data_IF_671989748937
#
_entry.id   IF_671989748937
#
_cell.length_a   1.000
_cell.length_b   1.000
_cell.length_c   1.000
_cell.angle_alpha   90.00
_cell.angle_beta   90.00
_cell.angle_gamma   90.00
#
_symmetry.space_group_name_H-M   'P 1'
#
loop_
_entity.id
_entity.type
_entity.pdbx_description
1 polymer ?
#
# COMPACT_ATOMS: atom_id res chain seq x y z
N UNK A 1 12.49 -9.02 14.42
CA UNK A 1 10.79 -9.36 14.21
C UNK A 1 10.24 -7.63 13.88
N UNK A 2 9.36 -7.57 13.25
CA UNK A 2 9.24 -5.99 13.00
C UNK A 2 8.06 -5.37 14.30
N UNK A 3 8.11 -4.26 14.65
CA UNK A 3 7.91 -3.58 16.00
C UNK A 3 5.81 -4.23 15.98
N UNK A 4 5.52 -3.94 14.66
CA UNK A 4 4.11 -4.21 14.11
C UNK A 4 3.91 -5.35 14.44
N UNK A 5 4.37 -6.76 14.17
CA UNK A 5 4.18 -8.03 13.60
C UNK A 5 4.55 -8.31 15.18
N UNK A 6 5.09 -7.77 16.32
CA UNK A 6 5.16 -8.10 18.26
C UNK A 6 3.97 -7.20 18.68
N UNK A 7 3.21 -6.41 18.04
CA UNK A 7 1.93 -5.45 18.90
C UNK A 7 1.23 -6.23 18.11
N UNK A 8 0.73 -6.91 16.79
CA UNK A 8 -0.04 -7.70 16.66
C UNK A 8 -0.14 -9.27 17.55
N UNK A 9 0.90 -9.96 17.40
CA UNK A 9 0.91 -11.34 18.30
C UNK A 9 0.30 -10.36 20.03
N UNK A 10 1.18 -9.65 20.55
CA UNK A 10 0.90 -9.37 22.05
C UNK A 10 -0.31 -8.80 22.40
N UNK A 11 -0.85 -8.40 21.48
CA UNK A 11 -2.00 -7.21 22.09
C UNK A 11 -3.34 -7.21 20.98
N UNK A 12 -3.41 -6.98 19.28
CA UNK A 12 -4.02 -6.66 18.28
C UNK A 12 -4.63 -7.81 18.46
N UNK A 13 -4.32 -9.34 18.31
CA UNK A 13 -4.93 -10.33 18.34
C UNK A 13 -5.74 -10.86 19.45
N UNK A 14 -5.62 -10.31 20.71
CA UNK A 14 -6.33 -10.72 21.70
C UNK A 14 -7.29 -9.43 21.69
N UNK A 15 -7.03 -8.42 21.50
CA UNK A 15 -8.33 -7.49 21.56
C UNK A 15 -9.40 -7.74 20.10
N UNK A 16 -8.95 -8.26 18.97
CA UNK A 16 -9.34 -8.95 17.83
C UNK A 16 -10.97 -10.27 18.50
N UNK A 17 -10.09 -11.17 19.49
CA UNK A 17 -10.30 -12.14 19.78
C UNK A 17 -11.63 -11.97 20.69
N UNK A 18 -11.34 -10.89 21.66
CA UNK A 18 -12.84 -10.38 22.44
C UNK A 18 -14.12 -9.72 21.75
N UNK A 19 -13.00 -8.90 20.66
CA UNK A 19 -14.44 -7.72 20.79
C UNK A 19 -15.49 -8.77 19.35
N UNK A 20 -14.56 -10.18 18.85
CA UNK A 20 -15.73 -10.70 17.49
C UNK A 20 -15.63 -11.98 18.41
N UNK A 21 -15.41 -12.50 19.53
CA UNK A 21 -15.65 -13.69 20.15
C UNK A 21 -15.08 -15.16 19.27
N UNK A 22 -13.68 -15.03 18.14
CA UNK A 22 -13.40 -16.10 17.87
C UNK A 22 -13.15 -17.22 18.80
N UNK A 23 -13.21 -18.54 18.31
CA UNK A 23 -13.39 -19.47 18.90
C UNK A 23 -12.05 -20.31 18.60
N UNK A 24 -10.98 -19.77 17.41
CA UNK A 24 -10.02 -20.48 17.43
C UNK A 24 -9.05 -19.06 16.89
N UNK A 25 -7.67 -19.47 17.07
CA UNK A 25 -6.95 -18.29 16.80
C UNK A 25 -6.76 -17.84 15.12
N UNK A 26 -6.84 -19.15 14.46
CA UNK A 26 -6.83 -19.14 12.93
C UNK A 26 -7.64 -18.25 12.37
N UNK A 27 -8.78 -17.79 13.02
CA UNK A 27 -10.04 -16.69 12.61
C UNK A 27 -9.57 -15.66 12.70
N UNK A 28 -8.65 -15.07 13.44
CA UNK A 28 -8.26 -13.56 13.97
C UNK A 28 -8.02 -13.23 12.75
N UNK A 29 -8.45 -11.94 11.98
CA UNK A 29 -7.82 -11.27 11.28
C UNK A 29 -6.72 -10.96 11.07
N UNK A 30 -5.78 -11.35 10.11
CA UNK A 30 -3.98 -10.71 9.68
C UNK A 30 -3.76 -10.30 8.26
N UNK A 31 -2.66 -9.23 8.64
CA UNK A 31 -2.46 -9.41 7.26
C UNK A 31 -1.53 -10.30 6.34
N UNK A 32 -1.99 -10.21 5.08
CA UNK A 32 -1.76 -11.23 4.01
C UNK A 32 -0.44 -10.53 3.62
N UNK A 33 -0.89 -9.32 2.91
CA UNK A 33 0.25 -8.86 2.06
C UNK A 33 -0.03 -7.54 1.46
N UNK A 34 0.63 -6.42 1.14
CA UNK A 34 0.67 -5.04 0.99
C UNK A 34 1.54 -4.88 -0.56
N UNK A 35 0.64 -4.50 -1.52
CA UNK A 35 0.83 -4.20 -2.85
C UNK A 35 1.01 -2.66 -3.17
N UNK A 36 1.94 -2.22 -3.59
CA UNK A 36 2.09 -1.19 -4.09
C UNK A 36 1.79 -1.13 -5.87
N UNK A 37 1.28 -0.05 -6.39
CA UNK A 37 1.06 0.09 -7.29
C UNK A 37 1.68 1.64 -8.32
N UNK A 38 2.18 1.95 -9.16
CA UNK A 38 2.34 3.01 -9.74
C UNK A 38 2.08 3.00 -11.12
N UNK A 39 1.34 3.13 -12.11
CA UNK A 39 0.84 3.63 -12.86
C UNK A 39 1.52 4.87 -13.50
N UNK A 40 2.52 4.34 -14.55
CA UNK A 40 3.19 5.51 -15.29
C UNK A 40 2.92 5.74 -16.91
N UNK A 41 1.64 5.88 -17.05
CA UNK A 41 1.24 6.53 -18.22
C UNK A 41 2.41 7.20 -19.36
N UNK A 42 2.86 8.53 -18.66
CA UNK A 42 4.29 9.03 -19.55
C UNK A 42 5.59 7.97 -20.27
N UNK A 43 5.39 6.60 -19.81
CA UNK A 43 6.31 5.70 -20.02
C UNK A 43 6.09 5.40 -21.68
N UNK A 44 4.90 5.49 -21.86
CA UNK A 44 4.83 5.21 -23.37
C UNK A 44 5.45 6.23 -24.23
N UNK A 45 5.89 7.44 -23.94
CA UNK A 45 6.24 8.41 -25.12
C UNK A 45 8.08 8.50 -24.26
N UNK A 46 8.37 8.28 -22.83
CA UNK A 46 9.63 8.24 -22.85
C UNK A 46 9.77 6.83 -21.45
N UNK A 47 11.03 5.72 -22.02
CA UNK A 47 10.98 4.97 -21.08
C UNK A 47 11.80 5.58 -19.86
N UNK A 48 12.33 6.53 -19.57
CA UNK A 48 13.46 7.00 -18.76
C UNK A 48 12.42 7.37 -17.56
N UNK A 49 11.06 7.90 -17.57
CA UNK A 49 10.08 7.88 -16.90
C UNK A 49 10.04 7.06 -15.71
N UNK A 50 9.51 5.61 -17.03
CA UNK A 50 9.57 4.28 -15.82
C UNK A 50 10.42 3.84 -15.18
N UNK A 51 11.94 4.07 -15.81
CA UNK A 51 13.14 3.82 -15.05
C UNK A 51 13.14 4.59 -13.86
N UNK A 52 12.96 6.41 -13.70
CA UNK A 52 12.75 6.41 -12.56
C UNK A 52 11.77 6.17 -11.27
N UNK A 53 10.61 6.01 -12.02
CA UNK A 53 9.42 5.19 -11.06
C UNK A 53 9.88 4.04 -10.62
N UNK A 54 10.79 3.00 -11.29
CA UNK A 54 11.10 1.91 -10.56
C UNK A 54 11.99 2.03 -9.59
N UNK A 55 12.92 3.18 -9.39
CA UNK A 55 13.87 3.58 -9.24
C UNK A 55 13.00 4.02 -7.60
N UNK A 56 12.32 4.93 -7.60
CA UNK A 56 11.43 5.46 -6.43
C UNK A 56 10.66 4.42 -5.43
N UNK A 57 10.26 3.59 -6.42
CA UNK A 57 9.14 2.59 -5.86
C UNK A 57 10.13 1.31 -5.01
N UNK A 58 11.44 1.24 -5.41
CA UNK A 58 12.73 0.46 -5.06
C UNK A 58 12.76 0.80 -3.76
N UNK A 59 13.26 2.55 -3.81
CA UNK A 59 13.49 2.89 -2.09
C UNK A 59 12.36 3.07 -1.26
N UNK A 60 10.84 3.14 -1.88
CA UNK A 60 9.99 3.00 -0.79
C UNK A 60 10.07 1.85 -0.20
N UNK A 61 9.80 0.59 -0.91
CA UNK A 61 9.28 -1.01 -0.87
C UNK A 61 10.71 -1.52 -0.45
N UNK A 62 12.03 -1.43 -0.27
CA UNK A 62 12.87 -1.99 0.00
C UNK A 62 13.44 -3.29 -0.75
N UNK A 63 12.32 -2.96 -2.32
CA UNK A 63 12.35 -4.51 -2.83
C UNK A 63 12.37 -4.11 -4.12
N UNK A 64 13.36 -4.48 -4.85
CA UNK A 64 13.15 -4.27 -6.64
C UNK A 64 11.29 -4.33 -7.24
N UNK A 65 10.60 -3.82 -7.28
CA UNK A 65 9.40 -3.28 -8.26
C UNK A 65 9.82 -4.50 -9.16
N UNK A 66 8.44 -5.39 -10.19
CA UNK A 66 7.96 -5.72 -11.75
C UNK A 66 7.74 -4.84 -12.14
N UNK A 67 7.82 -4.43 -13.60
CA UNK A 67 8.07 -3.74 -14.38
C UNK A 67 6.02 -3.98 -15.32
N UNK A 68 5.11 -3.82 -14.34
CA UNK A 68 3.91 -4.42 -15.34
C UNK A 68 4.01 -3.78 -16.69
N UNK A 69 3.49 -4.76 -17.53
CA UNK A 69 3.14 -4.52 -19.10
C UNK A 69 1.33 -4.55 -19.73
N UNK A 70 1.35 -3.76 -20.72
CA UNK A 70 -0.02 -3.38 -21.53
C UNK A 70 -0.76 -5.25 -21.57
N UNK A 71 -2.06 -5.45 -21.33
CA UNK A 71 -1.83 -6.68 -22.22
C UNK A 71 -2.77 -6.59 -23.49
N UNK A 72 -2.97 -5.66 -23.94
CA UNK A 72 -3.91 -5.40 -25.32
C UNK A 72 -3.42 -4.09 -25.69
N UNK A 73 -3.58 -4.14 -26.94
CA UNK A 73 -3.37 -2.66 -27.92
C UNK A 73 -4.22 -2.12 -27.79
N UNK A 74 -4.41 -0.73 -27.37
CA UNK A 74 -5.92 0.37 -27.48
C UNK A 74 -5.21 1.56 -28.19
N UNK A 75 -5.93 1.69 -29.03
CA UNK A 75 -5.34 3.20 -30.35
C UNK A 75 -5.53 4.02 -29.67
N UNK A 76 -6.65 4.28 -29.12
CA UNK A 76 -7.48 6.01 -27.81
C UNK A 76 -6.24 6.37 -26.73
N UNK A 77 -5.10 5.26 -26.61
CA UNK A 77 -4.28 5.62 -25.41
C UNK A 77 -2.65 5.74 -25.94
N UNK A 78 -2.68 5.36 -27.30
CA UNK A 78 -1.09 5.02 -28.13
C UNK A 78 -0.57 3.68 -27.30
N UNK A 79 -1.23 2.86 -27.00
CA UNK A 79 -0.59 1.96 -26.52
C UNK A 79 -0.57 0.68 -27.14
N UNK A 80 0.28 -0.27 -26.87
CA UNK A 80 0.69 -1.47 -27.91
C UNK A 80 0.74 -2.33 -26.57
N UNK A 81 0.57 -3.89 -27.77
CA UNK A 81 0.45 -5.20 -26.45
C UNK A 81 1.99 -5.45 -26.10
N UNK A 82 2.19 -5.49 -24.72
CA UNK A 82 3.54 -5.67 -24.15
C UNK A 82 4.51 -4.72 -23.73
N UNK A 83 3.99 -3.43 -24.00
CA UNK A 83 4.57 -1.87 -23.78
C UNK A 83 4.56 -2.01 -22.37
N UNK A 84 5.27 -1.60 -21.89
CA UNK A 84 5.76 -1.00 -20.39
C UNK A 84 5.05 0.00 -20.00
N UNK A 85 4.06 0.02 -18.88
CA UNK A 85 3.28 1.03 -18.60
C UNK A 85 3.02 1.46 -17.23
N UNK A 86 3.92 0.54 -16.60
CA UNK A 86 3.74 0.72 -14.66
C UNK A 86 4.68 -0.23 -13.97
N UNK A 87 4.74 0.13 -12.79
CA UNK A 87 5.65 -0.76 -11.88
C UNK A 87 4.53 -1.14 -10.50
N UNK A 88 4.78 -2.52 -10.12
CA UNK A 88 4.46 -3.34 -9.04
C UNK A 88 5.12 -4.10 -8.01
N UNK A 89 4.87 -3.54 -7.15
CA UNK A 89 5.71 -4.74 -5.75
C UNK A 89 4.75 -4.85 -4.44
N UNK A 90 5.02 -6.63 -4.31
CA UNK A 90 4.08 -7.12 -3.42
C UNK A 90 5.04 -7.18 -2.33
N UNK A 91 4.43 -6.54 -0.90
CA UNK A 91 5.21 -7.20 -0.02
C UNK A 91 4.63 -7.85 1.15
N UNK A 92 5.44 -9.02 1.68
CA UNK A 92 5.51 -10.16 2.96
C UNK A 92 5.74 -9.94 4.05
N UNK A 93 5.24 -10.22 4.57
CA UNK A 93 6.29 -11.12 6.36
C UNK A 93 6.90 -9.91 6.61
N UNK A 94 7.86 -9.50 7.02
CA UNK A 94 8.51 -8.74 7.93
C UNK A 94 8.49 -7.45 7.11
N UNK A 95 8.79 -7.22 5.86
CA UNK A 95 9.01 -6.10 5.01
C UNK A 95 7.96 -5.77 4.98
N UNK A 96 6.67 -6.36 4.80
CA UNK A 96 5.40 -5.82 4.98
C UNK A 96 5.00 -4.73 6.20
N UNK A 97 5.18 -5.81 7.59
CA UNK A 97 4.78 -4.77 8.65
C UNK A 97 5.92 -3.13 8.24
N UNK A 98 7.11 -3.64 8.35
CA UNK A 98 7.92 -2.27 8.60
C UNK A 98 7.81 -1.80 7.14
N UNK A 99 6.96 -1.66 5.85
CA UNK A 99 6.66 -0.21 4.93
C UNK A 99 5.17 0.27 5.77
N UNK A 100 4.33 -0.86 7.04
CA UNK A 100 3.39 -0.59 7.78
C UNK A 100 3.76 0.52 8.79
N UNK A 101 4.53 0.11 9.24
CA UNK A 101 4.81 0.82 9.90
C UNK A 101 5.44 2.41 10.11
N UNK A 102 6.38 2.54 9.12
CA UNK A 102 6.65 4.08 8.23
C UNK A 102 5.53 4.55 7.33
N UNK A 103 4.54 3.71 6.64
CA UNK A 103 3.32 4.24 6.21
C UNK A 103 2.53 5.36 7.22
N UNK A 104 1.90 4.39 8.67
CA UNK A 104 1.47 5.05 9.48
C UNK A 104 1.76 5.99 10.42
N UNK A 105 3.34 5.91 10.52
CA UNK A 105 3.85 6.90 11.67
C UNK A 105 4.62 8.30 10.66
N UNK A 106 5.00 8.05 9.64
CA UNK A 106 5.76 8.75 9.15
C UNK A 106 4.96 9.17 7.66
N UNK A 107 4.71 8.64 6.39
CA UNK A 107 4.51 9.06 5.23
C UNK A 107 2.99 9.22 5.58
N UNK A 108 1.94 9.31 6.28
CA UNK A 108 0.62 9.91 6.47
C UNK A 108 0.62 11.14 6.73
N UNK A 109 1.51 11.49 8.14
CA UNK A 109 1.48 12.90 8.66
C UNK A 109 2.06 13.74 7.93
N UNK A 110 2.70 13.26 6.95
CA UNK A 110 3.39 14.36 5.41
C UNK A 110 2.33 14.64 4.80
N UNK A 111 1.34 14.21 4.48
CA UNK A 111 0.62 14.33 3.08
C UNK A 111 -0.12 15.22 3.85
N UNK A 112 0.18 16.17 2.45
CA UNK A 112 -0.63 17.91 2.75
C UNK A 112 -2.11 17.77 2.72
N UNK A 113 -2.42 18.71 3.47
CA UNK A 113 -3.59 19.19 4.46
C UNK A 113 -4.60 17.16 4.93
N UNK A 114 -3.49 16.78 5.46
CA UNK A 114 -3.71 15.54 5.79
C UNK A 114 -5.01 15.89 7.05
N UNK A 115 -6.34 14.99 6.83
CA UNK A 115 -7.50 15.30 7.61
C UNK A 115 -8.30 13.15 8.00
N UNK A 116 -7.40 12.51 7.45
CA UNK A 116 -7.22 11.40 8.22
C UNK A 116 -8.11 10.30 6.54
N UNK A 117 -7.95 9.25 6.63
CA UNK A 117 -7.86 8.20 5.54
C UNK A 117 -9.43 8.03 5.84
N UNK A 118 -10.14 7.67 4.69
CA UNK A 118 -11.78 7.59 4.22
C UNK A 118 -12.05 5.96 4.71
N UNK A 119 -12.97 6.09 5.93
CA UNK A 119 -13.10 4.64 6.34
C UNK A 119 -14.05 3.81 5.38
N UNK A 120 -14.46 3.92 4.05
CA UNK A 120 -14.88 3.71 3.06
C UNK A 120 -14.46 3.22 1.94
N UNK A 121 -13.11 3.22 2.10
CA UNK A 121 -12.41 2.14 0.94
C UNK A 121 -12.30 1.20 1.23
N UNK A 122 -12.58 0.64 1.69
CA UNK A 122 -13.00 -0.99 1.62
C UNK A 122 -13.62 -1.48 0.74
N UNK A 123 -13.38 -3.10 0.10
CA UNK A 123 -13.83 -3.82 -1.08
C UNK A 123 -14.77 -4.37 -1.09
N UNK A 124 -15.68 -4.50 0.48
CA UNK A 124 -16.79 -5.80 1.12
C UNK A 124 -15.78 -6.49 1.20
N UNK A 125 -15.34 -7.08 1.38
CA UNK A 125 -13.84 -8.40 1.75
C UNK A 125 -13.12 -8.34 2.49
N UNK A 126 -13.29 -7.33 3.26
CA UNK A 126 -11.96 -7.13 4.23
C UNK A 126 -10.81 -6.39 3.81
N UNK A 127 -10.49 -5.89 2.19
CA UNK A 127 -9.41 -5.15 1.84
C UNK A 127 -9.25 -3.81 1.70
N UNK A 128 -8.47 -3.07 2.06
CA UNK A 128 -8.19 -1.61 2.12
C UNK A 128 -7.44 -0.80 0.92
N UNK A 129 -7.74 0.39 -0.03
CA UNK A 129 -7.33 0.88 -1.09
C UNK A 129 -6.99 1.78 -0.20
N UNK A 130 -5.98 2.81 -0.77
CA UNK A 130 -5.85 4.09 -0.74
C UNK A 130 -4.85 4.43 -1.70
N UNK A 131 -4.71 5.72 -2.37
CA UNK A 131 -4.05 6.03 -3.30
C UNK A 131 -3.49 7.30 -2.30
N UNK A 132 -2.41 7.53 -2.55
CA UNK A 132 -1.09 8.92 -2.65
C UNK A 132 -0.86 9.30 -3.55
N UNK A 133 -1.24 10.99 -3.77
CA UNK A 133 -1.15 11.48 -4.97
C UNK A 133 0.34 11.54 -5.17
N UNK A 134 1.32 11.89 -4.27
CA UNK A 134 2.29 12.45 -4.01
C UNK A 134 3.94 11.04 -3.78
N UNK A 135 4.50 10.69 -3.77
CA UNK A 135 5.33 9.73 -3.79
C UNK A 135 6.38 10.35 -2.15
N UNK A 136 6.21 11.70 -2.59
CA UNK A 136 7.68 12.56 -1.54
C UNK A 136 7.15 12.55 -0.11
N UNK A 137 5.89 12.11 0.20
CA UNK A 137 5.35 11.88 1.43
C UNK A 137 6.63 10.52 2.11
N UNK A 138 7.25 10.11 1.72
CA UNK A 138 8.32 8.99 2.16
C UNK A 138 9.34 9.54 1.66
N UNK A 139 9.87 9.20 3.30
CA UNK A 139 11.04 10.10 3.76
C UNK A 139 12.32 9.23 2.63
N UNK A 140 12.13 8.36 2.41
CA UNK A 140 13.42 7.82 1.25
C UNK A 140 13.46 8.25 0.38
N UNK A 141 12.71 9.25 -0.18
CA UNK A 141 12.74 10.15 -1.13
C UNK A 141 13.18 11.48 -1.55
N UNK A 142 14.08 11.46 -1.84
CA UNK A 142 14.48 13.28 -1.76
C UNK A 142 14.37 13.87 -2.97
N UNK A 143 13.27 14.70 -2.13
CA UNK A 143 12.97 16.03 -3.31
C UNK A 143 13.58 16.47 -4.35
N UNK A 144 14.84 17.20 -4.16
CA UNK A 144 15.53 17.54 -5.13
C UNK A 144 16.35 16.57 -5.93
N UNK A 145 15.82 15.38 -6.03
CA UNK A 145 16.25 14.23 -6.97
C UNK A 145 14.70 13.95 -7.97
N UNK A 146 13.95 13.93 -7.15
CA UNK A 146 12.59 13.84 -8.08
C UNK A 146 12.52 14.27 -9.33
N UNK A 147 12.70 13.99 -10.56
CA UNK A 147 11.80 14.31 -12.09
C UNK A 147 10.47 14.66 -11.91
N UNK A 148 9.50 13.93 -11.42
CA UNK A 148 8.16 14.32 -11.50
C UNK A 148 7.18 13.76 -10.32
N UNK A 149 6.21 14.36 -9.91
CA UNK A 149 5.62 13.79 -9.06
C UNK A 149 4.41 12.35 -9.64
N UNK A 150 4.47 11.76 -8.70
CA UNK A 150 3.70 10.49 -9.35
C UNK A 150 2.91 10.19 -8.00
N UNK A 151 1.76 9.53 -8.58
CA UNK A 151 1.28 8.66 -7.28
C UNK A 151 0.79 7.35 -7.27
N UNK A 152 0.74 7.20 -6.47
CA UNK A 152 0.49 4.94 -6.36
C UNK A 152 -0.65 4.54 -5.08
N UNK A 153 -0.68 3.74 -6.07
CA UNK A 153 -1.84 2.86 -5.29
C UNK A 153 -1.53 1.87 -3.83
N UNK A 154 -1.83 1.77 -3.24
CA UNK A 154 -1.46 0.94 -2.02
C UNK A 154 -2.35 0.33 -1.70
N UNK A 155 -2.27 -1.17 -1.68
CA UNK A 155 -3.70 -2.30 -1.44
C UNK A 155 -3.39 -3.27 -0.21
N UNK A 156 -3.92 -2.96 0.63
CA UNK A 156 -3.97 -3.69 2.00
C UNK A 156 -4.81 -4.95 2.07
N UNK A 157 -4.75 -6.45 2.02
CA UNK A 157 -4.23 -7.79 1.80
C UNK A 157 -4.93 -8.10 3.04
N UNK A 158 -6.22 -8.14 3.91
CA UNK A 158 -6.15 -8.83 5.15
C UNK A 158 -6.86 -10.19 5.18
N UNK A 159 -6.80 -11.25 5.93
CA UNK A 159 -7.39 -12.31 5.96
C UNK A 159 -9.59 -12.14 6.86
N UNK A 160 -9.64 -10.85 6.94
CA UNK A 160 -10.70 -10.47 7.41
C UNK A 160 -11.51 -10.94 6.56
N UNK A 161 -13.18 -11.40 6.90
CA UNK A 161 -14.52 -12.01 6.58
C UNK A 161 -15.20 -10.51 5.98
N UNK A 162 -15.22 -9.77 6.56
CA UNK A 162 -15.80 -8.48 6.68
C UNK A 162 -15.37 -6.96 6.66
N UNK A 163 -15.82 -6.38 6.24
CA UNK A 163 -14.98 -4.84 6.45
C UNK A 163 -14.73 -4.06 7.98
N UNK A 164 -15.84 -4.44 8.72
CA UNK A 164 -15.94 -4.60 10.10
C UNK A 164 -14.27 -4.98 11.18
N UNK A 165 -14.38 -6.10 10.42
CA UNK A 165 -13.07 -7.17 11.13
C UNK A 165 -11.82 -6.15 10.55
N UNK A 166 -11.77 -5.70 9.27
CA UNK A 166 -10.47 -5.33 8.49
C UNK A 166 -10.04 -3.45 9.47
N UNK A 167 -11.69 -3.43 9.31
CA UNK A 167 -11.11 -1.99 10.06
C UNK A 167 -10.99 -1.54 11.37
N UNK A 168 -11.27 -2.93 12.05
CA UNK A 168 -10.74 -3.23 13.70
C UNK A 168 -9.41 -3.86 14.04
N UNK A 169 -8.90 -4.11 13.33
CA UNK A 169 -7.38 -4.66 12.49
C UNK A 169 -6.68 -3.68 12.15
N UNK A 170 -7.04 -3.22 11.17
CA UNK A 170 -6.13 -1.68 10.55
C UNK A 170 -6.57 -0.36 12.24
N UNK A 171 -7.28 -0.21 12.83
CA UNK A 171 -7.16 0.67 13.92
C UNK A 171 -6.61 0.28 15.10
N UNK A 172 -6.36 -1.30 15.01
CA UNK A 172 -5.20 -1.03 15.80
C UNK A 172 -4.10 -1.11 15.69
N UNK A 173 -3.62 -1.19 14.42
CA UNK A 173 -2.22 -0.59 13.50
C UNK A 173 -2.27 0.97 13.67
N UNK A 174 -2.72 1.42 14.73
CA UNK A 174 -3.24 3.27 14.57
C UNK A 174 -3.24 3.76 13.09
N UNK A 175 -4.14 3.16 12.34
CA UNK A 175 -5.00 3.62 11.06
C UNK A 175 -5.34 5.01 11.27
N UNK A 176 -5.07 6.44 11.13
CA UNK A 176 -5.95 7.26 11.14
C UNK A 176 -7.14 7.67 10.40
N UNK A 177 -8.20 6.65 10.81
CA UNK A 177 -9.37 6.78 9.83
C UNK A 177 -9.71 8.17 10.10
N UNK A 178 -10.63 8.26 9.21
CA UNK A 178 -11.85 9.66 9.32
C UNK A 178 -13.14 9.66 10.15
N UNK A 179 -13.25 9.83 11.33
CA UNK A 179 -14.57 10.07 11.57
C UNK A 179 -15.84 10.70 10.49
#
# INVERSE_FOLDING_TARGET
MARLQQIYREKIAKDLTEKFGYTSPMQVPRLTKITLNMGVGEAVADKKVLDNAVADLTKIAGQKPVVTKSKKAIAGFKIRENQPIGCMVTLRGVQMYEFLDRFVTVALPRVRDFRGISSRAFDGRGNYNVGVKEQIIFPEIEYDKVDALRGLNISITTTAKNDEEAKALLAGFRFPFKN
#
